data_IF_336263471419
#
_entry.id   IF_336263471419
#
_cell.length_a   1.000
_cell.length_b   1.000
_cell.length_c   1.000
_cell.angle_alpha   90.00
_cell.angle_beta   90.00
_cell.angle_gamma   90.00
#
_symmetry.space_group_name_H-M   'P 1'
#
loop_
_entity.id
_entity.type
_entity.pdbx_description
1 polymer ?
#
# COMPACT_ATOMS: atom_id res chain seq x y z
N UNK A 1 -4.68 -38.93 -30.77
CA UNK A 1 -5.08 -38.41 -29.29
C UNK A 1 -3.90 -38.91 -28.40
N UNK A 2 -3.07 -40.05 -28.66
CA UNK A 2 -2.51 -40.28 -27.31
C UNK A 2 -1.19 -39.64 -27.30
N UNK A 3 -0.57 -38.58 -28.11
CA UNK A 3 0.44 -37.91 -27.81
C UNK A 3 -0.72 -36.90 -26.95
N UNK A 4 -0.99 -36.53 -27.29
CA UNK A 4 -1.99 -35.15 -26.26
C UNK A 4 -1.91 -34.90 -24.75
N UNK A 5 -1.93 -36.73 -24.61
CA UNK A 5 -2.19 -37.03 -22.97
C UNK A 5 -0.80 -36.97 -22.21
N UNK A 6 0.16 -36.86 -23.23
CA UNK A 6 1.66 -37.42 -22.83
C UNK A 6 2.27 -35.58 -22.10
N UNK A 7 1.73 -34.87 -23.26
CA UNK A 7 1.81 -33.39 -23.10
C UNK A 7 1.06 -33.12 -21.94
N UNK A 8 -0.26 -33.24 -21.44
CA UNK A 8 -1.03 -32.88 -20.46
C UNK A 8 -0.41 -32.63 -18.63
N UNK A 9 0.08 -33.50 -18.78
CA UNK A 9 0.73 -33.01 -17.18
C UNK A 9 2.01 -31.63 -17.17
N UNK A 10 2.62 -31.76 -18.39
CA UNK A 10 3.30 -30.45 -18.27
C UNK A 10 2.79 -29.37 -18.71
N UNK A 11 1.70 -29.34 -19.83
CA UNK A 11 1.21 -27.90 -20.25
C UNK A 11 -0.03 -27.61 -18.58
N UNK A 12 -0.23 -28.55 -17.66
CA UNK A 12 -0.84 -28.52 -16.75
C UNK A 12 0.62 -28.12 -15.93
N UNK A 13 1.68 -28.30 -15.47
CA UNK A 13 2.44 -28.22 -14.60
C UNK A 13 2.97 -26.73 -14.88
N UNK A 14 2.85 -26.28 -15.91
CA UNK A 14 3.36 -24.64 -16.39
C UNK A 14 2.13 -23.83 -16.68
N UNK A 15 1.05 -24.48 -16.71
CA UNK A 15 -0.10 -23.51 -16.25
C UNK A 15 -0.46 -23.07 -14.72
N UNK A 16 0.07 -24.04 -13.76
CA UNK A 16 -0.33 -23.76 -12.58
C UNK A 16 1.07 -23.05 -12.14
N UNK A 17 2.27 -23.41 -12.67
CA UNK A 17 3.30 -22.40 -12.14
C UNK A 17 3.45 -20.91 -12.80
N UNK A 18 2.63 -20.62 -13.98
CA UNK A 18 2.37 -19.10 -14.34
C UNK A 18 1.79 -18.71 -13.37
N UNK A 19 0.84 -19.47 -12.83
CA UNK A 19 -0.34 -18.84 -11.51
C UNK A 19 0.21 -18.99 -10.65
N UNK A 20 1.19 -19.62 -10.02
CA UNK A 20 2.04 -18.95 -8.90
C UNK A 20 2.95 -18.06 -8.99
N UNK A 21 3.57 -17.64 -10.04
CA UNK A 21 4.49 -16.97 -10.45
C UNK A 21 3.41 -15.62 -10.41
N UNK A 22 2.41 -15.50 -10.43
CA UNK A 22 1.46 -14.26 -11.30
C UNK A 22 1.04 -14.12 -9.47
N UNK A 23 0.75 -14.87 -8.76
CA UNK A 23 0.06 -14.74 -7.51
C UNK A 23 1.11 -14.13 -6.58
N UNK A 24 2.52 -14.62 -6.69
CA UNK A 24 3.59 -14.69 -6.26
C UNK A 24 3.93 -12.61 -6.40
N UNK A 25 4.16 -12.24 -7.41
CA UNK A 25 3.99 -10.95 -8.13
C UNK A 25 3.11 -10.08 -7.35
N UNK A 26 1.97 -10.62 -7.61
CA UNK A 26 0.81 -9.65 -7.01
C UNK A 26 0.50 -9.94 -5.59
N UNK A 27 1.07 -10.67 -4.69
CA UNK A 27 1.63 -10.60 -3.34
C UNK A 27 2.48 -9.41 -2.83
N UNK A 28 3.67 -9.00 -3.46
CA UNK A 28 4.66 -7.63 -3.41
C UNK A 28 3.45 -6.32 -2.93
N UNK A 29 4.16 -6.07 -1.40
CA UNK A 29 4.08 -4.59 -1.16
C UNK A 29 4.58 -3.86 -2.45
N UNK A 30 4.15 -2.43 -2.44
CA UNK A 30 4.86 -1.65 -3.46
C UNK A 30 6.29 -1.00 -2.57
N UNK A 31 7.13 -0.93 -3.45
CA UNK A 31 8.03 -0.35 -2.76
C UNK A 31 7.85 1.34 -2.38
N UNK A 32 8.43 1.07 -0.63
CA UNK A 32 8.15 2.07 -0.37
C UNK A 32 9.42 3.08 -0.14
N UNK A 33 9.45 4.85 -0.67
CA UNK A 33 10.64 5.83 -0.23
C UNK A 33 10.58 5.77 1.59
N UNK A 34 11.65 5.38 2.32
CA UNK A 34 11.69 5.60 3.44
C UNK A 34 11.44 6.69 3.74
N UNK A 35 11.88 7.75 3.19
CA UNK A 35 12.26 9.20 4.11
C UNK A 35 10.84 9.50 4.03
N UNK A 36 10.14 9.94 2.92
CA UNK A 36 8.79 10.38 2.54
C UNK A 36 7.86 9.35 3.90
N UNK A 37 8.06 8.00 3.54
CA UNK A 37 6.63 6.90 4.34
C UNK A 37 6.69 7.19 5.46
N UNK A 38 7.90 7.73 6.02
CA UNK A 38 8.42 7.82 8.00
C UNK A 38 7.85 8.79 8.18
N UNK A 39 7.80 9.77 7.62
CA UNK A 39 7.83 11.04 7.71
C UNK A 39 5.73 11.24 7.41
N UNK A 40 5.46 10.79 6.41
CA UNK A 40 4.04 11.03 6.41
C UNK A 40 3.46 10.26 7.24
N UNK A 41 3.59 8.94 7.68
CA UNK A 41 3.16 7.85 8.50
C UNK A 41 2.70 8.27 9.90
N UNK A 42 3.73 9.13 10.27
CA UNK A 42 3.46 9.73 11.53
C UNK A 42 2.02 10.50 12.28
N UNK A 43 1.75 11.31 10.38
CA UNK A 43 0.30 11.98 10.55
C UNK A 43 -0.47 11.09 10.49
N UNK A 44 -0.72 9.64 9.64
CA UNK A 44 -1.61 9.08 9.58
C UNK A 44 -2.47 8.18 10.32
N UNK A 45 -3.76 8.22 10.65
CA UNK A 45 -4.22 7.73 11.59
C UNK A 45 -4.27 6.34 11.88
N UNK A 46 -3.89 5.68 11.00
CA UNK A 46 -3.85 4.09 10.68
C UNK A 46 -2.98 3.52 11.51
N UNK A 47 -3.24 2.08 12.40
CA UNK A 47 -1.67 1.52 12.49
C UNK A 47 -2.49 0.08 12.49
N UNK A 48 -1.72 -0.72 12.73
CA UNK A 48 -1.42 -2.42 12.97
C UNK A 48 -1.42 -2.44 14.50
N UNK A 49 -2.42 -3.40 14.55
CA UNK A 49 -2.78 -3.86 16.53
C UNK A 49 -2.19 -5.69 16.07
N UNK A 50 -1.60 -6.34 17.19
CA UNK A 50 -1.40 -7.32 17.64
C UNK A 50 -2.63 -7.94 18.04
N UNK A 51 -3.27 -9.13 17.57
CA UNK A 51 -4.26 -9.67 18.04
C UNK A 51 -3.90 -11.55 18.19
N UNK A 52 -4.55 -12.27 19.14
CA UNK A 52 -4.50 -13.50 18.95
C UNK A 52 -4.99 -13.95 17.48
N UNK A 53 -4.00 -14.45 16.63
CA UNK A 53 -5.07 -14.68 14.86
C UNK A 53 -4.31 -14.18 14.21
N UNK A 54 -3.62 -12.88 14.60
CA UNK A 54 -2.98 -12.16 13.33
C UNK A 54 -2.75 -10.87 13.93
N UNK A 55 -2.87 -9.56 12.50
CA UNK A 55 -3.28 -8.36 12.94
C UNK A 55 -4.59 -7.48 12.49
N UNK A 56 -4.48 -6.90 13.10
CA UNK A 56 -5.98 -5.92 13.23
C UNK A 56 -5.42 -4.57 12.40
N UNK A 57 -6.11 -3.81 11.60
CA UNK A 57 -5.80 -2.43 11.39
C UNK A 57 -6.81 -1.88 11.84
N UNK A 58 -6.72 -0.54 12.75
CA UNK A 58 -7.49 0.08 13.38
C UNK A 58 -7.31 1.77 13.50
N UNK A 59 -7.62 2.98 13.35
CA UNK A 59 -7.23 4.42 13.46
C UNK A 59 -7.47 4.60 15.15
N UNK A 60 -6.52 6.07 15.26
CA UNK A 60 -6.25 6.59 16.25
C UNK A 60 -7.73 7.35 16.22
N UNK A 61 -8.29 7.88 15.84
CA UNK A 61 -8.98 8.93 15.40
C UNK A 61 -10.76 8.27 15.75
N UNK A 62 -10.94 7.13 15.38
CA UNK A 62 -11.96 6.63 15.36
C UNK A 62 -11.80 4.80 16.08
N UNK A 63 -11.92 5.11 17.00
CA UNK A 63 -11.86 3.81 18.34
C UNK A 63 -13.29 2.57 17.49
N UNK A 64 -13.89 2.83 16.74
CA UNK A 64 -14.51 1.92 16.38
C UNK A 64 -14.16 1.31 14.90
N UNK A 65 -13.50 1.96 14.43
CA UNK A 65 -12.67 1.27 12.97
C UNK A 65 -12.21 0.24 13.55
N UNK A 66 -12.40 -0.74 12.98
CA UNK A 66 -11.05 -2.27 12.92
C UNK A 66 -11.90 -2.94 11.48
N UNK A 67 -10.65 -2.67 10.93
CA UNK A 67 -10.52 -3.71 9.84
C UNK A 67 -9.86 -5.30 10.05
N UNK A 68 -10.19 -6.41 9.96
CA UNK A 68 -9.65 -7.36 10.36
C UNK A 68 -9.22 -8.50 9.02
N UNK A 69 -8.56 -7.83 7.62
CA UNK A 69 -7.98 -8.46 6.84
C UNK A 69 -6.96 -9.85 6.76
N UNK A 70 -7.69 -11.01 5.95
CA UNK A 70 -6.28 -11.82 6.16
C UNK A 70 -4.59 -11.67 5.91
N UNK A 71 -3.99 -12.32 6.08
CA UNK A 71 -2.25 -11.94 5.76
C UNK A 71 -1.94 -11.70 4.48
N UNK A 72 -3.06 -12.16 3.64
CA UNK A 72 -2.48 -12.11 2.17
C UNK A 72 -2.90 -11.01 2.19
N UNK A 73 -3.84 -10.41 2.49
CA UNK A 73 -4.44 -9.02 1.84
C UNK A 73 -3.76 -7.81 2.81
N UNK A 74 -3.73 -7.94 4.30
CA UNK A 74 -3.51 -6.98 4.99
C UNK A 74 -2.32 -5.83 4.08
N UNK A 75 -1.11 -6.27 3.80
CA UNK A 75 -0.72 -5.12 3.46
C UNK A 75 -1.27 -3.73 2.61
N UNK A 76 -2.18 -4.86 1.37
CA UNK A 76 -2.94 -4.04 0.12
C UNK A 76 -4.26 -3.51 0.86
N UNK A 77 -4.51 -3.39 2.09
CA UNK A 77 -6.00 -3.05 2.46
C UNK A 77 -4.81 -1.47 3.04
N UNK A 78 -3.86 -1.99 4.14
CA UNK A 78 -3.45 -0.92 4.77
C UNK A 78 -3.12 0.13 4.02
N UNK A 79 -2.29 -0.13 2.82
CA UNK A 79 -2.04 0.42 1.71
C UNK A 79 -2.80 1.61 0.74
N UNK A 80 -4.12 0.84 0.90
CA UNK A 80 -5.41 1.39 0.80
C UNK A 80 -5.97 2.37 1.48
N UNK A 81 -5.96 2.01 2.62
CA UNK A 81 -6.43 3.31 3.32
C UNK A 81 -5.39 4.28 3.38
N UNK A 82 -3.97 3.89 3.67
CA UNK A 82 -2.92 4.93 3.65
C UNK A 82 -3.12 6.12 2.33
N UNK A 83 -3.16 5.44 1.29
CA UNK A 83 -3.94 5.92 -0.22
C UNK A 83 -5.07 6.69 0.28
N UNK A 84 -5.84 6.41 0.51
CA UNK A 84 -7.39 6.66 0.63
C UNK A 84 -7.03 8.30 1.57
N UNK A 85 -6.23 8.36 2.51
CA UNK A 85 -5.87 9.31 3.25
C UNK A 85 -4.85 10.57 2.79
N UNK A 86 -4.10 9.84 2.17
CA UNK A 86 -3.04 10.62 1.33
C UNK A 86 -3.69 11.10 0.45
N UNK A 87 -4.70 11.32 -0.18
CA UNK A 87 -5.19 11.96 -1.28
C UNK A 87 -6.40 13.06 -1.00
N UNK A 88 -6.73 12.92 0.82
CA UNK A 88 -7.11 14.24 0.70
C UNK A 88 -6.48 14.69 2.32
N UNK A 89 -5.08 14.64 2.29
CA UNK A 89 -4.35 15.13 3.65
C UNK A 89 -2.93 16.05 2.94
N UNK A 90 -2.56 15.34 1.64
CA UNK A 90 -1.68 15.34 1.23
C UNK A 90 -1.84 16.35 -0.21
N UNK A 91 -1.16 17.23 -0.39
CA UNK A 91 -0.72 17.84 -1.43
C UNK A 91 0.35 18.89 -2.06
N UNK A 92 0.72 18.64 -2.96
CA UNK A 92 2.67 18.73 -3.86
C UNK A 92 2.02 20.51 -4.14
N UNK A 93 2.98 21.00 -3.83
CA UNK A 93 3.36 22.27 -3.98
C UNK A 93 4.58 22.24 -4.21
N UNK A 94 5.13 22.72 -5.97
CA UNK A 94 6.34 22.57 -6.49
C UNK A 94 7.14 21.45 -6.01
N UNK A 95 8.10 21.74 -5.16
CA UNK A 95 8.93 20.74 -4.47
C UNK A 95 9.11 20.46 -3.11
N UNK A 96 7.31 20.82 -2.25
CA UNK A 96 7.39 20.91 -1.07
C UNK A 96 6.17 19.88 -0.87
N UNK A 97 6.22 18.81 -0.11
CA UNK A 97 4.34 17.85 0.07
C UNK A 97 4.12 18.68 1.39
N UNK A 98 2.92 19.15 1.07
CA UNK A 98 2.16 20.13 2.60
C UNK A 98 1.34 18.68 3.01
N UNK A 99 1.49 18.60 4.17
CA UNK A 99 0.52 17.72 4.80
C UNK A 99 -0.50 18.72 5.87
N UNK A 100 -1.71 17.88 5.39
CA UNK A 100 -3.26 18.90 5.72
C UNK A 100 -3.86 17.94 6.70
N UNK A 101 -4.28 18.54 8.13
CA UNK A 101 -5.54 18.17 8.62
C UNK A 101 -6.69 18.02 8.12
N UNK A 102 -7.88 18.00 9.48
CA UNK A 102 -8.80 17.53 8.40
C UNK A 102 -10.47 18.76 8.30
N UNK A 103 -9.54 19.91 8.22
CA UNK A 103 -10.18 20.84 7.82
C UNK A 103 -8.99 21.80 6.51
N UNK A 104 -7.66 21.48 6.23
CA UNK A 104 -7.38 21.95 5.15
C UNK A 104 -6.20 22.59 5.65
N UNK A 105 -6.25 22.70 7.11
CA UNK A 105 -4.99 23.31 7.57
C UNK A 105 -3.31 22.92 7.19
N UNK A 106 -2.77 23.52 7.16
CA UNK A 106 -1.58 22.69 7.23
C UNK A 106 -0.97 22.47 8.53
N UNK A 107 -0.50 21.19 9.01
CA UNK A 107 -0.11 20.85 9.62
C UNK A 107 1.39 20.42 9.67
N UNK A 108 1.94 20.01 8.64
CA UNK A 108 3.28 20.26 8.74
C UNK A 108 3.72 19.98 6.84
N UNK A 109 5.47 20.59 6.89
CA UNK A 109 5.46 21.01 5.25
C UNK A 109 6.73 19.53 5.25
N UNK A 110 7.17 19.23 4.11
CA UNK A 110 8.21 18.25 3.83
C UNK A 110 9.13 18.62 2.81
N UNK A 111 10.28 19.43 2.59
CA UNK A 111 10.99 19.57 1.37
C UNK A 111 11.55 18.31 0.33
N UNK A 112 10.70 17.94 -0.53
CA UNK A 112 11.05 17.12 -1.82
C UNK A 112 12.96 17.30 -2.15
N UNK A 113 13.51 16.50 -2.46
CA UNK A 113 15.32 16.50 -2.50
C UNK A 113 15.46 15.77 -3.99
N UNK A 114 14.66 14.94 -4.26
CA UNK A 114 14.82 13.83 -5.60
C UNK A 114 13.35 13.59 -6.32
N UNK A 115 13.62 13.77 -7.83
CA UNK A 115 12.58 12.90 -8.39
C UNK A 115 11.78 11.72 -8.08
N UNK A 116 12.61 10.99 -7.78
CA UNK A 116 12.32 9.37 -7.33
C UNK A 116 11.24 9.77 -5.77
N UNK A 117 11.11 10.57 -5.04
CA UNK A 117 10.03 11.21 -4.12
C UNK A 117 8.63 12.06 -4.53
N UNK A 118 9.02 12.82 -5.37
CA UNK A 118 8.13 13.04 -5.78
C UNK A 118 7.10 11.92 -6.87
N UNK A 119 7.97 11.49 -7.58
CA UNK A 119 7.22 10.17 -8.55
C UNK A 119 6.65 9.12 -6.96
N UNK A 120 7.44 8.72 -6.14
CA UNK A 120 6.83 8.15 -4.96
C UNK A 120 5.78 8.38 -4.25
N UNK A 121 5.26 9.58 -4.16
CA UNK A 121 4.36 10.22 -3.75
C UNK A 121 3.19 10.23 -5.08
N UNK A 122 3.50 10.87 -5.89
CA UNK A 122 2.36 10.07 -7.41
C UNK A 122 1.70 9.09 -7.47
N UNK A 123 2.79 7.75 -7.19
CA UNK A 123 2.40 6.76 -7.68
C UNK A 123 1.66 6.04 -6.07
N UNK A 124 2.03 6.24 -5.19
CA UNK A 124 2.06 5.37 -3.81
C UNK A 124 0.21 6.17 -3.14
N UNK A 125 0.63 7.41 -3.12
CA UNK A 125 -0.39 8.18 -2.72
C UNK A 125 -1.45 8.70 -3.94
N UNK A 126 -1.09 8.86 -4.53
CA UNK A 126 -2.32 9.13 -6.06
C UNK A 126 -2.91 10.52 -5.83
N UNK A 127 -1.48 11.06 -5.32
CA UNK A 127 -1.58 12.75 -4.94
C UNK A 127 -1.44 13.59 -6.54
N UNK A 128 -2.01 14.41 -7.02
CA UNK A 128 -1.43 14.54 -8.26
C UNK A 128 -1.13 16.37 -8.10
#
# INVERSE_FOLDING_TARGET
MQSLRKYLPFALFAAFFALAILAFISSKPSPKNERIYKAVQQYSPYYLDRRLGGLTIKNKEDENFKEKPTNMTLFKEFERLERNWGKQHLKLDNNTLLILDNNGTTLSTLPLHTEKEVQFIYHYYGVN
#
